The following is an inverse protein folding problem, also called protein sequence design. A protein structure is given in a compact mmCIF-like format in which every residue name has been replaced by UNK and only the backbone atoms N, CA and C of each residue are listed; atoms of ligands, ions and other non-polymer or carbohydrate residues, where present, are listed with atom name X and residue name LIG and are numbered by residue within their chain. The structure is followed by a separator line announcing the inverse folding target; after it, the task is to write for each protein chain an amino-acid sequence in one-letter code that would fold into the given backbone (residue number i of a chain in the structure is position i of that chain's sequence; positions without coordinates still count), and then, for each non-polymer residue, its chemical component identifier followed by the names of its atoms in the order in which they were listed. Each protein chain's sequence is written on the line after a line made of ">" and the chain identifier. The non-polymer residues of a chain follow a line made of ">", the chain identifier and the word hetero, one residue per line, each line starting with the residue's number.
data_IF_628105781683
#
_entry.id   IF_628105781683
#
_cell.length_a   1.000
_cell.length_b   1.000
_cell.length_c   1.000
_cell.angle_alpha   90.00
_cell.angle_beta   90.00
_cell.angle_gamma   90.00
#
_symmetry.space_group_name_H-M   'P 1'
#
loop_
_entity.id
_entity.type
_entity.pdbx_description
1 polymer ?
#
# COMPACT_ATOMS: atom_id res chain seq x y z
N UNK A 1 12.53 2.59 -13.79
CA UNK A 1 12.44 2.63 -12.42
C UNK A 1 11.72 1.56 -12.41
N UNK A 2 12.78 0.17 -11.55
CA UNK A 2 11.80 -1.07 -11.19
C UNK A 2 11.32 -0.65 -10.09
N UNK A 3 9.94 -1.19 -9.78
CA UNK A 3 8.96 -1.49 -8.70
C UNK A 3 9.20 -2.69 -8.55
N UNK A 4 9.32 -3.13 -6.99
CA UNK A 4 9.61 -4.21 -6.11
C UNK A 4 8.12 -4.14 -4.84
N UNK A 5 7.33 -5.46 -5.12
CA UNK A 5 6.28 -5.99 -4.03
C UNK A 5 7.00 -6.41 -2.80
N UNK A 6 6.38 -5.86 -1.88
CA UNK A 6 7.20 -6.52 -0.43
C UNK A 6 5.87 -7.19 0.32
N UNK A 7 6.00 -8.20 0.70
CA UNK A 7 5.16 -9.39 1.43
C UNK A 7 5.44 -8.67 3.16
N UNK A 8 4.33 -7.85 3.50
CA UNK A 8 4.65 -7.76 5.19
C UNK A 8 3.50 -7.68 6.19
N UNK A 9 3.58 -7.69 7.47
CA UNK A 9 2.40 -8.10 7.88
C UNK A 9 2.38 -6.38 8.56
N UNK A 10 1.11 -6.33 8.80
CA UNK A 10 0.65 -4.56 9.32
C UNK A 10 1.88 -4.06 10.57
N UNK A 11 1.85 -5.02 11.60
CA UNK A 11 2.87 -4.84 12.37
C UNK A 11 4.65 -3.98 12.03
N UNK A 12 5.12 -4.90 11.06
CA UNK A 12 6.33 -4.48 10.45
C UNK A 12 6.47 -3.20 9.73
N UNK A 13 4.80 -3.00 8.42
CA UNK A 13 4.64 -1.78 8.08
C UNK A 13 4.61 -0.80 9.03
N UNK A 14 3.72 -0.83 10.36
CA UNK A 14 3.69 0.57 11.06
C UNK A 14 5.30 0.41 11.60
N UNK A 15 6.28 -0.79 12.14
CA UNK A 15 7.53 -0.26 12.66
C UNK A 15 8.25 0.70 11.46
N UNK A 16 8.23 0.14 10.18
CA UNK A 16 8.71 1.26 9.25
C UNK A 16 8.26 2.34 9.14
N UNK A 17 7.14 2.70 9.18
CA UNK A 17 6.37 3.86 8.96
C UNK A 17 6.28 4.78 10.59
N UNK A 18 6.92 4.41 11.85
CA UNK A 18 7.54 4.98 13.24
C UNK A 18 8.71 5.49 12.78
N UNK A 19 9.88 4.43 12.08
CA UNK A 19 11.18 4.58 11.82
C UNK A 19 11.12 5.68 10.83
N UNK A 20 10.23 5.40 9.78
CA UNK A 20 10.69 6.70 8.63
C UNK A 20 10.19 8.23 9.69
N UNK A 21 9.09 8.65 10.02
CA UNK A 21 8.81 9.23 10.92
C UNK A 21 9.73 9.90 12.11
N UNK A 22 10.52 9.54 12.08
CA UNK A 22 11.67 10.09 12.77
C UNK A 22 12.99 11.01 11.78
N UNK A 23 12.43 10.37 11.00
CA UNK A 23 13.65 11.11 9.62
C UNK A 23 13.23 12.41 9.23
N UNK A 24 13.85 13.43 8.49
CA UNK A 24 13.29 14.58 7.95
C UNK A 24 12.08 14.28 6.62
N UNK A 25 10.94 15.06 7.21
CA UNK A 25 9.90 14.60 5.81
C UNK A 25 10.33 15.04 4.33
N UNK A 26 10.91 15.48 3.95
CA UNK A 26 11.54 15.73 2.71
C UNK A 26 11.81 14.74 2.22
N UNK A 27 12.60 13.58 3.03
CA UNK A 27 13.40 12.49 2.24
C UNK A 27 12.42 11.39 2.31
N UNK A 28 11.22 11.29 3.55
CA UNK A 28 10.39 10.17 3.44
C UNK A 28 9.27 10.15 2.73
N UNK A 29 8.77 11.67 2.80
CA UNK A 29 7.31 11.81 2.06
C UNK A 29 6.64 11.01 1.23
N UNK A 30 7.28 10.82 0.02
CA UNK A 30 7.49 10.06 -1.18
C UNK A 30 7.32 8.47 -0.85
N UNK A 31 8.09 8.03 0.06
CA UNK A 31 7.99 6.83 0.69
C UNK A 31 6.84 6.04 1.05
N UNK A 32 6.57 7.22 2.16
CA UNK A 32 5.05 7.13 3.03
C UNK A 32 4.23 7.11 2.27
N UNK A 33 3.99 7.56 1.15
CA UNK A 33 3.06 7.44 0.13
C UNK A 33 2.87 6.32 -0.62
N UNK A 34 3.93 5.86 -1.02
CA UNK A 34 4.40 4.59 -1.90
C UNK A 34 3.98 3.39 -0.94
N UNK A 35 3.95 3.70 0.07
CA UNK A 35 3.66 2.73 1.23
C UNK A 35 2.17 2.85 1.41
N UNK A 36 1.23 3.53 1.15
CA UNK A 36 0.08 3.88 1.88
C UNK A 36 -0.88 3.48 0.11
N UNK A 37 -0.10 4.15 -0.51
CA UNK A 37 -0.92 3.23 -1.96
C UNK A 37 -0.44 1.73 -1.93
N UNK A 38 0.32 1.06 -1.68
CA UNK A 38 0.21 -0.32 -2.33
C UNK A 38 -0.36 -1.01 -0.94
N UNK A 39 -0.20 -0.40 0.35
CA UNK A 39 -1.34 -1.03 1.35
C UNK A 39 -2.55 -0.79 1.17
N UNK A 40 -3.32 0.42 0.15
CA UNK A 40 -4.91 0.47 -0.09
C UNK A 40 -5.05 -0.84 -1.18
N UNK A 41 -4.37 -0.81 -2.02
CA UNK A 41 -4.09 -1.71 -3.29
C UNK A 41 -4.73 -3.37 -2.86
N UNK A 42 -3.55 -3.28 -1.17
CA UNK A 42 -3.82 -4.97 -1.11
C UNK A 42 -4.55 -4.86 -0.44
N UNK A 43 -5.24 -3.75 0.57
CA UNK A 43 -6.14 -4.15 1.89
C UNK A 43 -7.92 -4.30 0.81
N UNK A 44 -7.85 -3.30 -0.27
CA UNK A 44 -9.09 -3.29 -0.86
C UNK A 44 -9.12 -4.20 -2.18
N UNK A 45 -9.21 -5.30 -2.03
CA UNK A 45 -9.17 -6.22 -3.49
C UNK A 45 -10.70 -5.78 -4.22
N UNK A 46 -11.77 -5.12 -3.50
CA UNK A 46 -13.07 -5.10 -4.40
C UNK A 46 -12.87 -3.96 -5.65
N UNK A 47 -12.19 -4.39 -6.97
CA UNK A 47 -12.43 -4.19 -7.85
C UNK A 47 -12.33 -6.08 -9.05
N UNK A 48 -12.92 -6.43 -8.43
CA UNK A 48 -12.60 -8.20 -9.24
C UNK A 48 -14.37 -7.85 -9.16
N UNK A 49 -14.93 -7.62 -10.63
CA UNK A 49 -16.05 -7.28 -10.60
C UNK A 49 -16.91 -9.14 -11.05
N UNK A 50 -17.29 -9.32 -9.90
CA UNK A 50 -18.08 -10.36 -9.54
C UNK A 50 -19.63 -9.88 -10.23
N UNK A 51 -19.46 -9.18 -11.48
CA UNK A 51 -21.62 -8.78 -11.49
C UNK A 51 -21.33 -10.25 -12.48
N UNK A 52 -22.51 -11.04 -12.46
CA UNK A 52 -22.99 -12.03 -13.37
C UNK A 52 -23.56 -11.03 -14.57
N UNK A 53 -23.43 -11.66 -15.69
CA UNK A 53 -24.03 -10.50 -16.75
C UNK A 53 -25.30 -11.28 -16.24
N UNK A 54 -26.22 -10.06 -16.07
CA UNK A 54 -27.95 -10.41 -16.09
C UNK A 54 -28.35 -10.08 -17.31
N UNK A 55 -28.76 -11.93 -17.27
CA UNK A 55 -29.74 -12.45 -18.75
C UNK A 55 -30.62 -11.77 -18.40
N UNK A 56 -30.72 -11.14 -20.14
CA UNK A 56 -31.85 -10.15 -20.25
C UNK A 56 -32.85 -11.15 -20.85
#
# INVERSE_FOLDING_TARGET
>A
MSQLKLTLSVDEVNTILEALGNMPYAKVYQIIVGIQRQAQEQLNPEKGDDFPPRDE
#
